data_IF_106277233675
#
_entry.id   IF_106277233675
#
_cell.length_a   1.000
_cell.length_b   1.000
_cell.length_c   1.000
_cell.angle_alpha   90.00
_cell.angle_beta   90.00
_cell.angle_gamma   90.00
#
_symmetry.space_group_name_H-M   'P 1'
#
loop_
_entity.id
_entity.type
_entity.pdbx_description
1 polymer ?
#
# COMPACT_ATOMS: atom_id res chain seq x y z
N UNK A 1 10.53 -14.04 8.46
CA UNK A 1 10.64 -12.69 8.91
C UNK A 1 9.17 -11.90 9.12
N UNK A 2 8.27 -12.28 9.13
CA UNK A 2 7.01 -11.86 9.84
C UNK A 2 7.27 -11.71 11.47
N UNK A 3 7.86 -13.11 11.96
CA UNK A 3 7.98 -13.20 13.78
C UNK A 3 8.93 -12.64 13.81
N UNK A 4 10.09 -12.43 13.29
CA UNK A 4 11.09 -11.24 13.50
C UNK A 4 10.65 -10.13 13.51
N UNK A 5 9.95 -9.52 12.66
CA UNK A 5 9.31 -8.00 12.76
C UNK A 5 8.34 -8.05 13.87
N UNK A 6 7.63 -9.08 14.39
CA UNK A 6 6.81 -8.92 15.53
C UNK A 6 7.18 -9.11 16.36
N UNK A 7 7.54 -10.07 16.61
CA UNK A 7 8.25 -10.61 18.02
C UNK A 7 9.40 -9.69 18.62
N UNK A 8 10.82 -9.03 17.74
CA UNK A 8 11.26 -8.33 17.59
C UNK A 8 11.93 -7.00 17.46
N UNK A 9 10.70 -6.62 16.59
CA UNK A 9 10.94 -5.20 16.10
C UNK A 9 9.67 -4.51 16.86
N UNK A 10 8.59 -5.28 17.01
CA UNK A 10 7.33 -5.13 17.69
C UNK A 10 6.41 -4.53 16.66
N UNK A 11 6.48 -5.04 15.39
CA UNK A 11 5.56 -4.51 14.56
C UNK A 11 4.31 -5.26 15.14
N UNK A 12 3.08 -4.94 13.93
CA UNK A 12 1.92 -5.54 14.26
C UNK A 12 1.18 -5.99 12.58
N UNK A 13 0.84 -6.97 12.15
CA UNK A 13 0.02 -7.51 11.03
C UNK A 13 -1.06 -7.11 11.02
N UNK A 14 -0.97 -5.90 10.37
CA UNK A 14 -2.65 -5.39 9.53
C UNK A 14 -3.54 -6.16 8.86
N UNK A 15 -2.69 -6.63 7.94
CA UNK A 15 -3.27 -7.81 6.75
C UNK A 15 -2.13 -8.33 6.42
N UNK A 16 -3.25 -9.85 5.91
CA UNK A 16 -2.59 -11.08 5.45
C UNK A 16 -3.79 -11.53 4.22
N UNK A 17 -3.07 -11.49 3.04
CA UNK A 17 -3.70 -11.99 1.70
C UNK A 17 -2.57 -12.35 0.53
N UNK A 18 -3.66 -12.99 -0.10
CA UNK A 18 -2.53 -13.11 -1.45
C UNK A 18 -3.46 -12.47 -2.80
N UNK A 19 -2.48 -11.57 -3.10
CA UNK A 19 -3.50 -10.62 -4.40
C UNK A 19 -3.70 -11.48 -5.86
N UNK A 20 -3.09 -12.10 -6.14
CA UNK A 20 -3.50 -13.38 -7.07
C UNK A 20 -3.18 -14.71 -7.01
N UNK A 21 -3.98 -15.79 -7.16
CA UNK A 21 -3.69 -17.30 -6.99
C UNK A 21 -2.29 -17.76 -7.84
N UNK A 22 -1.10 -17.88 -6.74
CA UNK A 22 0.30 -18.71 -6.73
C UNK A 22 1.03 -17.38 -6.84
N UNK A 23 1.25 -15.99 -6.82
CA UNK A 23 1.60 -14.78 -6.58
C UNK A 23 2.44 -15.01 -5.02
N UNK A 24 2.18 -16.35 -3.92
CA UNK A 24 2.51 -16.33 -2.63
C UNK A 24 1.66 -15.47 -1.58
N UNK A 25 1.49 -15.37 -0.11
CA UNK A 25 1.15 -14.35 0.65
C UNK A 25 2.25 -13.33 0.25
N UNK A 26 1.28 -12.26 0.82
CA UNK A 26 1.70 -11.06 0.99
C UNK A 26 1.30 -10.80 3.28
N UNK A 27 2.76 -10.03 3.48
CA UNK A 27 1.89 -9.35 4.89
C UNK A 27 1.93 -8.12 5.18
N UNK A 28 1.37 -7.32 5.63
CA UNK A 28 1.42 -6.07 5.51
C UNK A 28 1.44 -5.46 6.96
N UNK A 29 2.70 -4.76 7.47
CA UNK A 29 2.97 -4.70 8.87
C UNK A 29 3.24 -3.41 9.10
N UNK A 30 2.90 -2.70 10.61
CA UNK A 30 3.29 -1.25 11.33
C UNK A 30 3.44 -1.10 12.48
N UNK A 31 3.76 -0.44 12.51
CA UNK A 31 4.14 -0.04 14.19
C UNK A 31 3.36 1.30 14.35
N UNK A 32 2.50 2.08 13.48
CA UNK A 32 2.03 2.87 14.39
C UNK A 32 0.54 2.85 13.72
N UNK A 33 -0.61 3.47 14.40
CA UNK A 33 -2.35 3.66 13.75
C UNK A 33 -2.64 4.24 12.55
N UNK A 34 -1.61 5.20 11.97
CA UNK A 34 -1.58 6.21 11.43
C UNK A 34 -0.90 6.00 9.97
N UNK A 35 -0.33 4.57 9.74
CA UNK A 35 -0.11 3.90 8.48
C UNK A 35 -0.77 2.40 8.55
N UNK A 36 -1.63 2.39 7.54
CA UNK A 36 -1.92 0.78 7.04
C UNK A 36 -0.64 -0.20 7.43
N UNK A 37 0.37 0.47 6.61
CA UNK A 37 1.46 -0.51 6.66
C UNK A 37 2.69 0.59 5.91
N UNK A 38 3.98 0.00 6.96
CA UNK A 38 5.18 0.60 6.93
C UNK A 38 6.07 -0.25 6.00
N UNK A 39 6.17 -1.71 6.24
CA UNK A 39 6.68 -2.87 5.52
C UNK A 39 5.74 -3.84 4.33
N UNK A 40 5.90 -4.43 3.52
CA UNK A 40 5.06 -5.20 2.93
C UNK A 40 6.40 -5.85 2.67
N UNK A 41 6.12 -7.52 3.52
CA UNK A 41 6.68 -8.62 3.36
C UNK A 41 6.18 -9.79 2.17
N UNK A 42 6.68 -10.13 1.03
CA UNK A 42 5.61 -11.14 -0.13
C UNK A 42 6.82 -12.75 0.02
N UNK A 43 5.69 -13.53 0.64
CA UNK A 43 6.43 -14.59 -0.07
C UNK A 43 6.82 -15.12 -1.09
N UNK A 44 8.19 -15.86 -1.25
CA UNK A 44 8.54 -15.75 -2.77
C UNK A 44 8.42 -17.44 -3.11
N UNK A 45 7.83 -17.99 -4.12
CA UNK A 45 7.88 -19.27 -4.17
C UNK A 45 9.40 -19.85 -4.59
N UNK A 46 10.33 -19.06 -5.11
CA UNK A 46 11.83 -19.37 -5.35
C UNK A 46 12.45 -18.17 -4.60
N UNK A 47 12.86 -18.92 -2.99
CA UNK A 47 14.13 -17.55 -2.42
C UNK A 47 15.35 -17.99 -3.34
N UNK A 48 15.51 -18.44 -4.29
CA UNK A 48 16.71 -18.70 -4.89
C UNK A 48 17.01 -18.24 -5.74
N UNK A 49 15.94 -17.46 -6.43
CA UNK A 49 15.96 -17.13 -7.77
C UNK A 49 15.61 -15.11 -7.52
N UNK A 50 16.00 -14.82 -6.61
CA UNK A 50 15.98 -13.82 -6.01
C UNK A 50 17.26 -13.54 -5.38
N UNK A 51 18.59 -12.40 -5.49
CA UNK A 51 19.53 -12.33 -4.83
C UNK A 51 18.94 -11.30 -4.34
N UNK A 52 18.92 -10.83 -3.15
CA UNK A 52 18.79 -10.31 -2.17
C UNK A 52 18.02 -8.65 -2.91
N UNK A 53 16.07 -9.33 -2.15
CA UNK A 53 15.33 -8.04 -2.24
C UNK A 53 15.05 -7.61 -0.61
N UNK A 54 15.44 -7.20 0.03
CA UNK A 54 15.05 -7.13 1.85
C UNK A 54 13.50 -6.28 1.94
N UNK A 55 13.03 -5.72 1.07
CA UNK A 55 11.86 -5.56 1.08
C UNK A 55 11.03 -5.39 -0.53
N UNK A 56 9.39 -5.37 -0.61
CA UNK A 56 9.18 -5.12 -2.00
C UNK A 56 9.18 -4.01 -2.55
N UNK A 57 8.92 -2.50 -1.88
CA UNK A 57 9.03 -1.43 -2.49
C UNK A 57 8.99 -0.74 -1.00
N UNK A 58 9.94 0.77 -0.45
CA UNK A 58 9.65 1.72 -0.06
C UNK A 58 8.73 2.73 -0.74
N UNK A 59 7.74 2.87 0.86
CA UNK A 59 6.51 3.50 0.05
C UNK A 59 6.83 4.92 0.67
N UNK A 60 6.76 6.23 0.01
CA UNK A 60 6.96 7.49 0.46
C UNK A 60 5.34 8.26 0.62
N UNK A 61 5.10 8.89 1.80
CA UNK A 61 3.42 9.91 1.57
C UNK A 61 3.75 10.89 0.50
N UNK A 62 2.67 11.40 0.23
CA UNK A 62 2.27 12.51 -0.29
C UNK A 62 1.19 13.46 -0.25
N UNK A 63 1.24 14.41 -0.39
CA UNK A 63 -0.13 15.54 0.51
C UNK A 63 -0.64 15.92 -0.58
N UNK A 64 -1.09 15.18 -1.95
CA UNK A 64 -2.14 15.49 -2.89
C UNK A 64 -2.08 14.65 -3.92
N UNK A 65 -3.33 14.45 -4.38
CA UNK A 65 -3.57 13.79 -6.02
C UNK A 65 -2.37 14.70 -7.40
N UNK A 66 -2.75 16.15 -6.79
CA UNK A 66 -1.66 16.85 -7.67
C UNK A 66 -0.15 16.27 -7.42
N UNK A 67 0.60 15.76 -6.51
CA UNK A 67 2.10 15.54 -6.30
C UNK A 67 2.31 14.03 -7.02
N UNK A 68 1.54 13.36 -7.02
CA UNK A 68 1.31 11.50 -7.51
C UNK A 68 0.75 12.04 -9.32
N UNK A 69 0.22 13.40 -9.58
CA UNK A 69 0.29 13.51 -10.94
C UNK A 69 1.94 14.35 -11.33
N UNK A 70 2.02 15.03 -10.94
CA UNK A 70 3.23 15.74 -11.14
C UNK A 70 4.41 14.39 -10.99
N UNK A 71 4.56 13.58 -10.15
CA UNK A 71 5.52 12.26 -10.21
C UNK A 71 5.39 11.81 -11.70
N UNK A 72 3.80 11.56 -11.40
CA UNK A 72 3.96 10.50 -13.05
C UNK A 72 4.26 11.16 -14.09
N UNK A 73 4.36 12.54 -14.82
CA UNK A 73 4.71 13.21 -15.51
C UNK A 73 6.38 13.19 -15.59
N UNK A 74 7.03 13.51 -14.17
CA UNK A 74 8.15 13.19 -14.09
C UNK A 74 9.02 12.37 -14.47
N UNK A 75 8.39 11.02 -13.97
CA UNK A 75 9.14 9.98 -14.42
C UNK A 75 8.72 9.45 -16.05
N UNK A 76 7.74 9.58 -16.51
CA UNK A 76 7.23 9.80 -18.16
C UNK A 76 8.48 10.65 -18.79
N UNK A 77 8.40 11.97 -18.36
CA UNK A 77 9.59 12.77 -19.09
C UNK A 77 11.07 11.90 -18.96
N UNK A 78 11.33 11.49 -17.62
CA UNK A 78 12.47 10.78 -17.75
C UNK A 78 13.14 9.30 -18.37
N UNK A 79 11.81 8.95 -18.88
CA UNK A 79 11.78 7.99 -19.83
C UNK A 79 11.38 6.04 -18.31
N UNK A 80 11.05 6.96 -17.74
CA UNK A 80 11.15 5.22 -16.60
C UNK A 80 9.47 4.48 -17.07
N UNK A 81 9.70 3.58 -18.03
CA UNK A 81 8.77 2.66 -18.10
C UNK A 81 8.04 1.65 -17.21
N UNK A 82 8.63 1.92 -16.07
CA UNK A 82 8.01 1.13 -15.36
C UNK A 82 6.65 2.10 -14.17
N UNK A 83 6.50 3.11 -14.55
CA UNK A 83 5.23 3.61 -13.33
C UNK A 83 4.20 3.17 -13.57
N UNK A 84 3.01 3.00 -12.89
CA UNK A 84 2.04 2.26 -12.46
C UNK A 84 1.00 2.94 -11.49
N UNK A 85 0.18 4.02 -11.80
CA UNK A 85 -0.87 4.06 -11.09
C UNK A 85 -1.68 2.72 -10.31
N UNK A 86 -1.77 3.15 -9.22
CA UNK A 86 -2.82 1.84 -8.51
C UNK A 86 -3.87 2.48 -7.37
N UNK A 87 -4.84 2.45 -7.47
CA UNK A 87 -5.83 2.28 -6.19
C UNK A 87 -6.05 1.09 -5.66
N UNK A 88 -5.54 0.92 -4.08
CA UNK A 88 -5.48 0.31 -2.79
C UNK A 88 -6.49 0.34 -2.43
N UNK A 89 -7.54 0.94 -2.35
CA UNK A 89 -9.20 1.39 -2.05
C UNK A 89 -8.92 2.07 -0.08
N UNK A 90 -7.44 1.79 0.50
CA UNK A 90 -7.37 3.14 1.57
C UNK A 90 -5.80 4.12 1.05
N UNK A 91 -5.24 3.44 -0.27
CA UNK A 91 -4.51 5.20 -0.90
C UNK A 91 -4.31 4.81 -2.10
N UNK A 92 -4.43 5.78 -3.14
CA UNK A 92 -3.90 6.46 -4.54
C UNK A 92 -2.39 6.46 -4.02
N UNK A 93 -1.86 5.06 -5.13
CA UNK A 93 -0.23 5.12 -5.40
C UNK A 93 0.09 5.07 -7.07
N UNK A 94 1.47 5.38 -6.76
CA UNK A 94 2.32 5.00 -8.01
C UNK A 94 3.04 4.52 -7.67
N UNK A 95 3.41 3.07 -8.74
CA UNK A 95 4.79 2.61 -8.43
C UNK A 95 5.58 2.38 -9.22
N UNK A 96 6.78 2.58 -8.90
CA UNK A 96 7.83 2.69 -10.29
C UNK A 96 9.28 2.16 -9.13
N UNK A 97 10.33 1.46 -10.43
CA UNK A 97 11.88 1.69 -9.86
C UNK A 97 12.81 2.96 -9.94
N UNK A 98 13.69 2.64 -9.25
CA UNK A 98 14.46 3.33 -9.31
C UNK A 98 15.64 2.92 -10.19
N UNK A 99 16.83 3.75 -11.08
CA UNK A 99 18.02 3.24 -12.08
C UNK A 99 18.29 2.29 -11.51
N UNK A 100 18.19 1.48 -9.94
CA UNK A 100 19.09 0.30 -9.50
C UNK A 100 17.97 -1.09 -9.67
N UNK A 101 16.91 -0.53 -10.27
CA UNK A 101 15.73 -1.74 -9.83
C UNK A 101 14.84 -1.64 -8.55
N UNK A 102 15.36 -1.17 -7.50
CA UNK A 102 14.65 -1.25 -6.21
C UNK A 102 13.07 -0.48 -6.48
N UNK A 103 12.57 -1.10 -5.86
CA UNK A 103 10.71 -0.71 -6.13
C UNK A 103 10.52 0.24 -5.10
N UNK A 104 9.44 1.19 -5.72
CA UNK A 104 9.40 2.45 -5.27
C UNK A 104 8.06 2.26 -4.91
N UNK A 105 7.13 3.33 -4.30
CA UNK A 105 5.73 3.76 -4.31
C UNK A 105 6.10 4.88 -3.65
N UNK A 106 4.81 6.24 -4.11
CA UNK A 106 4.90 7.26 -3.59
C UNK A 106 3.18 7.49 -3.31
N UNK A 107 2.38 7.57 -2.43
CA UNK A 107 0.94 7.41 -2.10
C UNK A 107 0.55 8.66 -1.49
N UNK A 108 -0.93 8.47 -1.39
CA UNK A 108 -1.89 9.72 -0.90
C UNK A 108 -2.64 8.87 0.04
N UNK A 109 -3.25 8.83 1.06
CA UNK A 109 -4.17 8.21 1.90
C UNK A 109 -5.45 8.88 1.49
N UNK A 110 -6.44 7.44 1.54
CA UNK A 110 -7.85 7.60 0.79
C UNK A 110 -8.75 8.05 2.28
N UNK A 111 -9.99 8.44 2.21
CA UNK A 111 -10.92 8.56 3.20
C UNK A 111 -11.35 7.56 3.71
N UNK A 112 -10.78 5.94 2.64
CA UNK A 112 -11.95 5.05 3.02
C UNK A 112 -10.51 3.87 3.49
N UNK A 113 -11.25 2.59 4.05
CA UNK A 113 -10.33 1.60 4.29
C UNK A 113 -11.31 0.61 3.95
N UNK A 114 -10.25 -1.09 3.49
CA UNK A 114 -11.19 -2.24 2.84
C UNK A 114 -9.94 -2.67 2.84
N UNK A 115 -10.49 -4.06 3.25
CA UNK A 115 -9.20 -5.23 3.42
C UNK A 115 -8.45 -5.51 2.36
N UNK A 116 -7.25 -5.83 2.84
CA UNK A 116 -6.07 -6.12 2.09
C UNK A 116 -5.84 -7.54 2.02
N UNK A 117 -5.22 -7.83 0.54
CA UNK A 117 -4.88 -6.66 -1.07
C UNK A 117 -6.22 -6.83 -1.78
N UNK A 118 -6.11 -5.06 -1.92
CA UNK A 118 -6.95 -4.99 -2.96
C UNK A 118 -5.98 -4.11 -3.88
N UNK A 119 -6.55 -3.86 -5.09
CA UNK A 119 -5.62 -3.18 -6.26
C UNK A 119 -7.19 -2.80 -7.32
N UNK A 120 -6.90 -1.47 -7.87
CA UNK A 120 -7.72 -1.56 -9.19
C UNK A 120 -6.78 -0.41 -9.76
N UNK A 121 -7.06 0.27 -11.24
CA UNK A 121 -7.14 0.92 -11.36
C UNK A 121 -6.73 2.15 -11.24
N UNK A 122 -5.88 3.09 -11.13
CA UNK A 122 -6.07 4.95 -10.93
C UNK A 122 -6.11 5.83 -12.19
N UNK A 123 -6.86 6.66 -12.50
CA UNK A 123 -6.78 7.43 -13.86
C UNK A 123 -6.31 8.57 -13.22
N UNK A 124 -5.17 9.07 -13.54
CA UNK A 124 -4.65 10.36 -12.64
C UNK A 124 -5.14 11.80 -13.52
N UNK A 125 -5.59 11.02 -15.08
CA UNK A 125 -6.47 12.35 -15.54
C UNK A 125 -7.87 13.16 -15.24
N UNK A 126 -8.10 11.80 -14.29
CA UNK A 126 -9.65 12.74 -13.82
C UNK A 126 -9.14 13.68 -12.33
N UNK A 127 -10.18 14.43 -12.35
CA UNK A 127 -10.36 15.21 -11.05
C UNK A 127 -10.25 13.87 -9.63
N UNK A 128 -9.98 15.34 -8.45
CA UNK A 128 -9.98 14.36 -7.30
C UNK A 128 -11.51 14.15 -7.01
N UNK A 129 -12.15 15.02 -7.35
CA UNK A 129 -13.51 14.25 -6.97
C UNK A 129 -14.13 13.20 -7.56
N UNK A 130 -13.96 12.93 -9.10
CA UNK A 130 -14.43 11.89 -9.85
C UNK A 130 -13.95 10.68 -9.18
N UNK A 131 -12.07 10.93 -8.54
CA UNK A 131 -11.06 10.23 -8.26
C UNK A 131 -11.86 8.72 -7.35
N UNK A 132 -12.13 9.87 -6.55
CA UNK A 132 -12.74 9.82 -4.72
C UNK A 132 -14.52 9.03 -5.02
N UNK A 133 -14.77 9.69 -5.80
CA UNK A 133 -16.60 8.97 -6.16
C UNK A 133 -16.25 7.66 -6.64
N UNK A 134 -15.45 6.90 -7.92
CA UNK A 134 -15.22 6.14 -8.73
C UNK A 134 -14.59 5.31 -7.42
N UNK A 135 -13.82 5.67 -6.39
CA UNK A 135 -13.15 4.63 -5.32
C UNK A 135 -14.22 4.49 -4.40
N UNK A 136 -15.03 5.22 -3.96
CA UNK A 136 -15.47 4.78 -3.06
C UNK A 136 -16.73 3.84 -3.51
N UNK A 137 -17.75 4.13 -4.72
CA UNK A 137 -18.73 3.37 -5.48
C UNK A 137 -17.40 2.17 -5.76
N UNK A 138 -16.25 1.84 -5.80
CA UNK A 138 -16.10 0.38 -5.91
C UNK A 138 -15.97 -0.29 -4.82
N UNK A 139 -15.52 0.18 -3.74
CA UNK A 139 -15.14 -0.06 -2.41
C UNK A 139 -16.82 -0.64 -1.55
N UNK A 140 -17.62 0.20 -1.99
CA UNK A 140 -19.04 0.02 -1.46
C UNK A 140 -19.26 -1.30 -1.01
N UNK A 141 -18.92 -2.47 -1.82
CA UNK A 141 -19.17 -3.66 -1.63
C UNK A 141 -18.37 -4.98 -1.53
N UNK A 142 -17.10 -4.33 -1.02
CA UNK A 142 -15.87 -4.90 -0.50
C UNK A 142 -15.86 -5.07 1.46
N UNK A 143 -15.11 -6.02 1.21
CA UNK A 143 -14.73 -6.68 3.08
C UNK A 143 -14.33 -5.29 3.76
N UNK A 144 -14.66 -5.11 4.65
CA UNK A 144 -14.31 -4.22 5.56
C UNK A 144 -14.48 -2.65 5.22
N UNK A 145 -15.12 -2.61 4.12
CA UNK A 145 -15.45 -1.02 3.38
C UNK A 145 -15.97 -0.19 4.82
N UNK A 146 -15.22 1.17 5.09
CA UNK A 146 -15.57 1.81 6.56
C UNK A 146 -14.76 2.75 5.94
N UNK A 147 -15.29 4.49 6.44
CA UNK A 147 -14.02 5.22 6.60
C UNK A 147 -12.78 5.03 7.20
N UNK A 148 -11.77 5.35 6.89
CA UNK A 148 -10.12 5.43 7.22
C UNK A 148 -10.25 5.96 9.02
N UNK A 149 -11.06 7.04 9.41
CA UNK A 149 -10.34 7.10 10.70
C UNK A 149 -11.28 6.26 12.09
N UNK A 150 -12.09 5.38 11.46
CA UNK A 150 -12.69 4.28 11.77
C UNK A 150 -11.92 2.76 12.07
N UNK A 151 -11.86 2.63 10.77
CA UNK A 151 -10.63 2.02 11.00
C UNK A 151 -9.32 1.94 11.90
N UNK A 152 -8.71 2.96 11.82
CA UNK A 152 -7.19 3.52 12.75
C UNK A 152 -7.69 3.95 14.16
N UNK A 153 -8.92 4.49 14.89
CA UNK A 153 -9.10 4.21 15.91
C UNK A 153 -9.68 3.09 16.86
N UNK A 154 -10.09 2.00 15.75
CA UNK A 154 -9.81 0.53 16.10
C UNK A 154 -9.01 -0.24 16.29
N UNK A 155 -7.89 -0.07 15.41
CA UNK A 155 -6.25 -0.36 15.17
C UNK A 155 -5.69 0.39 16.67
N UNK A 156 -5.60 1.67 16.51
CA UNK A 156 -5.45 2.44 18.41
C UNK A 156 -6.19 1.69 19.36
N UNK A 157 -7.03 1.02 19.40
CA UNK A 157 -7.42 0.56 20.69
C UNK A 157 -6.88 -0.86 20.77
N UNK A 158 -7.02 -1.63 19.18
CA UNK A 158 -6.49 -2.62 19.59
C UNK A 158 -4.64 -2.67 20.17
N UNK A 159 -3.93 -1.97 19.53
CA UNK A 159 -2.87 -1.45 19.90
C UNK A 159 -2.44 -1.45 21.22
N UNK A 160 -3.61 -0.73 22.02
CA UNK A 160 -3.16 -0.38 23.65
C UNK A 160 -3.78 -1.35 24.61
N UNK A 161 -4.46 -2.12 24.06
CA UNK A 161 -5.02 -3.58 24.76
C UNK A 161 -3.85 -4.70 24.99
N UNK A 162 -2.78 -4.62 24.01
CA UNK A 162 -1.91 -5.45 23.86
C UNK A 162 -0.82 -5.13 24.41
N UNK A 163 -0.88 -3.94 25.06
CA UNK A 163 0.19 -3.27 26.23
C UNK A 163 1.79 -2.56 25.20
N UNK A 164 1.22 -2.15 24.31
CA UNK A 164 2.38 -1.56 23.15
C UNK A 164 2.21 -0.03 22.73
#
# INVERSE_FOLDING_TARGET
MVTFYTEVLGFHVTNRGEPVPGMGEMAFISQTPDEHHQIVLVQTPDPAARSFVLADHLAFHVESLDHLRELSQRLADAGNASAMPLNHGNAWSVYFTDPEGNGLECYLDTPFHVAQPYGDGLDLSMSDAEIEELTRTNLSTKPEFQPFPQWRAAMADRLAKEGR
#
